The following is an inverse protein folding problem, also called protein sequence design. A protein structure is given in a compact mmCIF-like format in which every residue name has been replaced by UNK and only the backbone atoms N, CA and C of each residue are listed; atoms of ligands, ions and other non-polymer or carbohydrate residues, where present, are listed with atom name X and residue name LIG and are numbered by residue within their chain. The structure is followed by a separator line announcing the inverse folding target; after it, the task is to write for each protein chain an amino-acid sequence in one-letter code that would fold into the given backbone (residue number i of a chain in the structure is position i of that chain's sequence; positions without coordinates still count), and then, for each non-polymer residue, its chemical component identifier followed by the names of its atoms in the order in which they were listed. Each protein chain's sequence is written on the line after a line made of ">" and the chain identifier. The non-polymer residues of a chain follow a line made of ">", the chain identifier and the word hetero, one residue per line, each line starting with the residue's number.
data_IF_041011287967
#
_entry.id   IF_041011287967
#
_cell.length_a   1.000
_cell.length_b   1.000
_cell.length_c   1.000
_cell.angle_alpha   90.00
_cell.angle_beta   90.00
_cell.angle_gamma   90.00
#
_symmetry.space_group_name_H-M   'P 1'
#
loop_
_entity.id
_entity.type
_entity.pdbx_description
1 polymer ?
#
# COMPACT_ATOMS: atom_id res chain seq x y z
N UNK A 1 38.06 0.40 -24.80
CA UNK A 1 37.67 1.43 -23.44
C UNK A 1 36.20 2.08 -23.23
N UNK A 2 36.47 2.64 -24.78
CA UNK A 2 35.03 3.55 -24.99
C UNK A 2 33.14 2.77 -24.76
N UNK A 3 33.45 2.06 -24.62
CA UNK A 3 32.06 0.92 -24.69
C UNK A 3 31.72 0.75 -23.11
N UNK A 4 32.77 0.91 -22.29
CA UNK A 4 32.40 0.80 -20.64
C UNK A 4 31.87 2.41 -20.42
N UNK A 5 32.05 3.27 -20.96
CA UNK A 5 31.79 4.93 -20.56
C UNK A 5 30.05 4.86 -21.02
N UNK A 6 29.77 4.25 -22.06
CA UNK A 6 28.26 4.42 -22.75
C UNK A 6 27.26 3.85 -21.74
N UNK A 7 27.92 2.39 -20.95
CA UNK A 7 27.49 1.44 -20.43
C UNK A 7 26.65 2.33 -19.05
N UNK A 8 27.83 2.46 -18.63
CA UNK A 8 27.81 3.42 -17.27
C UNK A 8 26.78 4.21 -17.20
N UNK A 9 27.24 5.19 -18.17
CA UNK A 9 25.74 6.45 -18.83
C UNK A 9 24.21 5.94 -18.48
N UNK A 10 24.22 5.04 -19.51
CA UNK A 10 22.85 4.32 -19.68
C UNK A 10 22.49 3.53 -18.09
N UNK A 11 23.16 2.94 -17.39
CA UNK A 11 22.95 2.98 -16.25
C UNK A 11 22.24 4.00 -15.32
N UNK A 12 23.18 5.28 -15.06
CA UNK A 12 22.69 6.48 -14.61
C UNK A 12 21.73 6.90 -14.54
N UNK A 13 21.54 7.52 -15.95
CA UNK A 13 20.12 7.31 -16.39
C UNK A 13 18.71 6.59 -15.83
N UNK A 14 18.81 5.55 -16.38
CA UNK A 14 17.94 4.79 -15.45
C UNK A 14 17.82 4.86 -14.33
N UNK A 15 18.72 5.04 -13.55
CA UNK A 15 19.03 5.12 -12.06
C UNK A 15 18.34 6.31 -11.77
N UNK A 16 18.67 8.07 -12.21
CA UNK A 16 17.86 8.72 -12.20
C UNK A 16 16.27 8.90 -12.22
N UNK A 17 15.82 7.96 -13.16
CA UNK A 17 14.24 8.03 -13.66
C UNK A 17 13.97 7.60 -12.79
N UNK A 18 14.21 6.33 -11.88
CA UNK A 18 13.83 5.73 -10.58
C UNK A 18 13.92 6.48 -9.59
N UNK A 19 14.40 7.17 -9.06
CA UNK A 19 14.95 8.28 -8.24
C UNK A 19 13.72 9.45 -8.33
N UNK A 20 13.76 9.87 -9.48
CA UNK A 20 12.58 10.67 -9.65
C UNK A 20 11.49 10.41 -9.52
N UNK A 21 11.03 9.17 -9.75
CA UNK A 21 9.31 8.59 -9.97
C UNK A 21 9.51 8.61 -8.22
N UNK A 22 10.49 7.63 -7.84
CA UNK A 22 10.20 7.75 -6.36
C UNK A 22 9.96 9.10 -5.56
N UNK A 23 10.84 9.81 -6.03
CA UNK A 23 10.99 11.15 -4.97
C UNK A 23 9.46 11.87 -5.21
N UNK A 24 8.77 11.89 -6.70
CA UNK A 24 7.47 12.45 -6.90
C UNK A 24 6.58 11.44 -6.02
N UNK A 25 6.55 10.44 -5.79
CA UNK A 25 5.68 9.36 -5.14
C UNK A 25 5.71 9.80 -2.90
N UNK A 26 7.09 10.34 -2.90
CA UNK A 26 7.22 10.64 -1.73
C UNK A 26 6.62 11.94 -1.27
N UNK A 27 7.00 12.84 -2.50
CA UNK A 27 6.47 14.05 -2.41
C UNK A 27 4.41 14.22 -2.01
N UNK A 28 4.16 13.08 -2.88
CA UNK A 28 2.51 12.89 -2.96
C UNK A 28 2.31 12.30 -1.32
N UNK A 29 2.54 11.56 -1.05
CA UNK A 29 2.28 10.63 0.44
C UNK A 29 2.69 11.96 1.27
N UNK A 30 3.74 12.91 1.42
CA UNK A 30 3.81 13.65 2.49
C UNK A 30 2.77 14.67 2.61
N UNK A 31 1.81 15.28 1.44
CA UNK A 31 1.06 15.37 1.31
C UNK A 31 -0.06 15.38 1.52
N UNK A 32 -0.39 14.17 1.55
CA UNK A 32 -1.48 13.06 1.96
C UNK A 32 -1.13 13.05 3.57
N UNK A 33 -0.26 12.82 4.05
CA UNK A 33 0.28 12.73 5.31
C UNK A 33 -0.27 13.95 6.14
N UNK A 34 -0.28 15.45 5.80
CA UNK A 34 0.01 16.68 6.23
C UNK A 34 -2.13 16.83 6.99
N UNK A 35 -2.79 15.95 5.90
CA UNK A 35 -4.00 15.89 5.93
C UNK A 35 -5.26 14.60 6.81
N UNK A 36 -3.89 13.49 6.78
CA UNK A 36 -4.31 12.06 7.12
C UNK A 36 -3.70 11.64 8.44
N UNK A 37 -4.23 11.23 9.50
CA UNK A 37 -3.54 11.22 10.49
C UNK A 37 -4.17 9.96 11.35
N UNK A 38 -3.69 8.77 11.69
CA UNK A 38 -4.73 7.73 12.25
C UNK A 38 -4.59 7.64 13.72
N UNK A 39 -5.81 7.64 14.91
CA UNK A 39 -6.26 7.65 15.89
C UNK A 39 -6.64 6.18 15.91
N UNK A 40 -6.43 6.07 17.51
CA UNK A 40 -7.22 4.41 18.01
C UNK A 40 -8.64 4.29 17.57
N UNK A 41 -9.50 5.43 17.67
CA UNK A 41 -10.82 4.93 16.77
C UNK A 41 -10.84 5.27 15.74
N UNK A 42 -9.87 5.56 14.96
CA UNK A 42 -10.05 6.08 13.51
C UNK A 42 -8.38 5.77 12.88
N UNK A 43 -8.01 4.40 12.97
CA UNK A 43 -6.42 3.77 12.66
C UNK A 43 -6.60 4.56 11.22
N UNK A 44 -5.30 4.24 10.63
CA UNK A 44 -4.81 4.80 9.15
C UNK A 44 -4.68 3.39 8.58
N UNK A 45 -5.48 3.35 7.45
CA UNK A 45 -4.95 1.96 6.81
C UNK A 45 -4.39 2.66 5.72
N UNK A 46 -2.95 2.00 5.39
CA UNK A 46 -1.82 2.61 4.51
C UNK A 46 -1.81 1.38 3.59
N UNK A 47 -1.53 1.54 2.42
CA UNK A 47 -1.38 0.73 1.62
C UNK A 47 0.33 0.94 1.02
N UNK A 48 0.91 -0.26 0.51
CA UNK A 48 2.20 0.18 -0.12
C UNK A 48 1.90 -1.19 -1.48
N UNK A 49 2.93 -0.25 -2.17
CA UNK A 49 2.98 -1.42 -3.65
C UNK A 49 3.99 -1.55 -4.12
N UNK A 50 4.47 -2.81 -4.58
CA UNK A 50 5.74 -3.04 -5.44
C UNK A 50 5.55 -3.58 -6.49
N UNK A 51 6.17 -3.89 -7.47
CA UNK A 51 5.82 -4.36 -8.89
C UNK A 51 5.04 -6.27 -8.55
N UNK A 52 5.39 -6.83 -7.68
CA UNK A 52 4.75 -8.03 -7.36
C UNK A 52 3.76 -7.81 -6.08
N UNK A 53 4.08 -7.25 -4.89
CA UNK A 53 2.91 -7.07 -3.98
C UNK A 53 2.88 -6.32 -3.69
N UNK A 54 1.66 -6.61 -2.50
CA UNK A 54 1.08 -5.00 -1.88
C UNK A 54 0.94 -5.64 -0.54
N UNK A 55 1.25 -4.70 0.17
CA UNK A 55 0.83 -4.99 1.66
C UNK A 55 0.37 -3.68 2.47
N UNK A 56 -0.99 -4.31 3.59
CA UNK A 56 -1.86 -3.17 3.92
C UNK A 56 -1.45 -2.87 5.37
N UNK A 57 -1.38 -2.33 5.89
CA UNK A 57 -1.12 -1.79 7.44
C UNK A 57 -1.92 -1.18 8.15
N UNK A 58 -2.62 -1.27 8.93
CA UNK A 58 -3.63 -0.74 10.07
C UNK A 58 -2.91 -0.11 11.05
N UNK A 59 -2.74 1.18 11.23
CA UNK A 59 -1.82 1.95 12.14
C UNK A 59 -2.22 2.79 13.32
N UNK A 60 -2.41 2.68 14.42
CA UNK A 60 -2.70 3.77 15.73
C UNK A 60 -1.38 4.92 15.42
N UNK A 61 -1.18 6.11 14.87
CA UNK A 61 0.13 7.01 14.47
C UNK A 61 0.05 7.41 15.76
N UNK A 62 -0.87 7.63 16.91
CA UNK A 62 -0.93 8.54 18.47
C UNK A 62 -0.02 7.16 18.98
N UNK A 63 -0.14 5.98 18.98
CA UNK A 63 0.90 5.44 19.92
C UNK A 63 1.98 4.48 19.09
N UNK A 64 1.99 4.72 17.72
CA UNK A 64 3.17 4.07 16.86
C UNK A 64 2.73 2.92 16.54
N UNK A 65 1.99 2.40 16.87
CA UNK A 65 1.39 1.06 16.70
C UNK A 65 0.78 0.36 15.38
N UNK A 66 1.60 -0.80 15.07
CA UNK A 66 0.40 -1.59 14.14
C UNK A 66 -0.35 -2.68 14.47
N UNK A 67 -1.56 -2.22 14.10
CA UNK A 67 -2.93 -2.70 14.73
C UNK A 67 -3.25 -4.05 13.98
N UNK A 68 -2.83 -4.15 12.87
CA UNK A 68 -3.10 -5.07 11.78
C UNK A 68 -2.20 -5.05 10.35
N UNK A 69 -2.47 -6.46 9.70
CA UNK A 69 -1.66 -6.58 8.60
C UNK A 69 -1.73 -6.96 7.76
N UNK A 70 -1.58 -7.17 6.67
CA UNK A 70 -2.02 -8.17 5.52
C UNK A 70 -0.98 -7.71 4.11
N UNK A 71 -0.66 -9.51 3.85
CA UNK A 71 0.18 -9.26 2.35
C UNK A 71 -0.35 -9.89 1.51
N UNK A 72 0.11 -9.79 -0.01
CA UNK A 72 0.43 -10.66 -0.75
C UNK A 72 1.44 -11.60 -1.07
N UNK A 73 2.42 -11.69 -0.11
CA UNK A 73 3.12 -12.83 0.60
C UNK A 73 2.46 -13.72 1.35
N UNK A 74 1.77 -13.69 2.00
CA UNK A 74 1.35 -14.57 2.68
C UNK A 74 0.08 -16.03 1.85
N UNK A 75 0.51 -17.20 2.41
CA UNK A 75 0.28 -17.94 1.71
C UNK A 75 -1.10 -18.80 1.09
N UNK A 76 -2.30 -17.98 1.75
CA UNK A 76 -3.32 -17.96 1.94
C UNK A 76 -3.54 -16.93 0.38
N UNK A 77 -2.84 -15.94 0.12
CA UNK A 77 -3.06 -14.62 -0.76
C UNK A 77 -2.16 -15.54 -2.32
N UNK A 78 -0.95 -15.97 -1.89
CA UNK A 78 0.12 -16.37 -2.70
C UNK A 78 -0.79 -17.62 -3.94
N UNK A 79 -1.42 -18.30 -3.10
CA UNK A 79 -1.88 -19.66 -3.60
C UNK A 79 -2.68 -19.64 -4.72
N UNK A 80 -3.65 -18.02 -4.60
CA UNK A 80 -4.90 -17.83 -5.36
C UNK A 80 -4.45 -17.90 -6.87
N UNK A 81 -5.28 -18.50 -7.73
CA UNK A 81 -5.16 -17.95 -8.88
C UNK A 81 -5.80 -17.34 -9.63
N UNK A 82 -5.38 -16.08 -10.15
CA UNK A 82 -5.75 -15.06 -10.84
C UNK A 82 -4.77 -13.70 -10.99
N UNK A 83 -5.22 -12.79 -11.21
CA UNK A 83 -4.30 -11.31 -11.39
C UNK A 83 -3.79 -10.78 -10.28
N UNK A 84 -3.37 -9.87 -10.40
CA UNK A 84 -2.50 -8.61 -9.72
C UNK A 84 -4.03 -7.96 -8.39
N UNK A 85 -5.08 -8.04 -9.22
CA UNK A 85 -6.48 -7.14 -8.73
C UNK A 85 -6.67 -7.89 -8.07
N UNK A 86 -7.23 -9.46 -8.29
CA UNK A 86 -7.80 -10.50 -7.42
C UNK A 86 -6.64 -10.39 -6.33
N UNK A 87 -5.48 -10.52 -6.41
CA UNK A 87 -4.77 -11.04 -5.13
C UNK A 87 -4.97 -9.72 -4.09
N UNK A 88 -5.21 -8.32 -4.72
CA UNK A 88 -5.08 -7.16 -3.87
C UNK A 88 -7.03 -6.83 -2.93
N UNK A 89 -7.70 -7.56 -3.97
CA UNK A 89 -9.14 -7.48 -3.03
C UNK A 89 -9.41 -8.51 -2.16
N UNK A 90 -8.45 -10.10 -2.10
CA UNK A 90 -8.26 -10.75 -1.04
C UNK A 90 -7.11 -10.17 -0.12
N UNK A 91 -6.42 -9.24 -0.11
CA UNK A 91 -5.45 -8.32 0.73
C UNK A 91 -6.54 -7.44 1.91
N UNK A 92 -7.34 -6.69 0.93
CA UNK A 92 -8.62 -5.86 1.36
C UNK A 92 -9.48 -6.77 2.25
N UNK A 93 -10.06 -8.04 1.88
CA UNK A 93 -10.91 -8.85 2.57
C UNK A 93 -9.87 -9.22 3.96
N UNK A 94 -8.74 -9.63 3.76
CA UNK A 94 -8.02 -10.09 5.47
C UNK A 94 -7.76 -8.84 5.85
N UNK A 95 -7.70 -7.36 5.92
CA UNK A 95 -7.48 -6.57 6.31
C UNK A 95 -8.74 -6.36 6.87
N UNK A 96 -9.79 -6.35 6.22
CA UNK A 96 -10.72 -5.99 6.71
C UNK A 96 -11.79 -6.75 7.65
N UNK A 97 -11.02 -8.45 8.17
CA UNK A 97 -11.56 -9.51 8.84
C UNK A 97 -10.61 -8.92 9.86
N UNK A 98 -8.89 -8.55 9.90
CA UNK A 98 -8.49 -8.84 10.92
C UNK A 98 -8.92 -7.41 11.56
N UNK A 99 -9.11 -5.88 11.13
CA UNK A 99 -9.37 -4.81 11.89
C UNK A 99 -10.66 -5.57 12.53
N UNK A 100 -11.61 -6.08 11.85
CA UNK A 100 -12.94 -6.28 13.29
C UNK A 100 -12.52 -6.93 14.56
N UNK A 101 -11.09 -8.24 14.32
CA UNK A 101 -10.81 -9.12 14.85
C UNK A 101 -10.28 -7.71 16.24
N UNK A 102 -9.45 -7.04 15.80
CA UNK A 102 -8.89 -6.16 16.66
C UNK A 102 -10.18 -4.86 17.71
N UNK A 103 -11.19 -4.83 16.66
CA UNK A 103 -12.25 -4.12 17.18
C UNK A 103 -12.49 -2.98 16.59
N UNK A 104 -11.99 -2.48 15.15
CA UNK A 104 -11.98 -1.47 14.28
C UNK A 104 -12.90 -1.49 13.10
N UNK A 105 -13.94 -0.65 13.06
CA UNK A 105 -14.98 -0.74 12.16
C UNK A 105 -15.00 0.67 11.53
N UNK A 106 -13.91 1.51 11.12
CA UNK A 106 -13.70 3.40 10.98
C UNK A 106 -11.85 3.14 10.76
N UNK A 107 -11.57 3.34 9.51
CA UNK A 107 -10.20 3.83 8.78
C UNK A 107 -10.42 5.01 8.19
N UNK A 108 -9.20 5.43 8.07
CA UNK A 108 -8.69 6.99 7.37
C UNK A 108 -8.23 6.16 6.59
N UNK A 109 -7.83 6.02 5.46
CA UNK A 109 -7.71 5.52 4.09
C UNK A 109 -6.29 6.05 3.57
N UNK A 110 -5.36 5.83 3.29
CA UNK A 110 -3.90 6.04 3.27
C UNK A 110 -3.50 5.59 1.44
N UNK A 111 -3.49 5.92 1.12
CA UNK A 111 -2.96 5.54 -0.80
C UNK A 111 -1.49 5.58 -0.87
N UNK A 112 -1.06 5.62 0.03
CA UNK A 112 0.68 6.14 -0.22
C UNK A 112 1.18 6.46 -0.90
N UNK A 113 0.36 7.66 -1.87
CA UNK A 113 0.88 8.12 -2.75
C UNK A 113 0.73 7.66 -4.14
N UNK A 114 0.13 6.59 -4.45
CA UNK A 114 -0.47 6.43 -5.24
C UNK A 114 -1.58 6.68 -5.32
N UNK A 115 -1.67 6.58 -7.37
CA UNK A 115 -2.82 7.07 -7.98
C UNK A 115 -4.02 5.72 -7.13
N UNK A 116 -5.47 6.06 -6.96
CA UNK A 116 -6.67 5.60 -6.46
C UNK A 116 -7.42 4.70 -7.65
N UNK A 117 -6.35 3.84 -8.38
CA UNK A 117 -6.80 2.65 -9.38
C UNK A 117 -6.26 1.50 -9.39
N UNK A 118 -6.97 0.87 -10.15
CA UNK A 118 -6.35 -0.55 -10.61
C UNK A 118 -6.47 -1.45 -8.85
N UNK A 119 -4.85 -2.18 -8.41
CA UNK A 119 -4.56 -2.87 -7.52
C UNK A 119 -5.36 -2.24 -6.27
N UNK A 120 -4.73 -0.22 -6.07
CA UNK A 120 -5.02 0.50 -4.82
C UNK A 120 -6.62 0.21 -4.49
N UNK A 121 -7.51 0.62 -5.64
CA UNK A 121 -9.10 0.47 -5.80
C UNK A 121 -9.83 -0.71 -5.45
N UNK A 122 -8.86 -1.70 -6.03
CA UNK A 122 -9.46 -2.83 -5.86
C UNK A 122 -9.25 -3.43 -4.16
N UNK A 123 -8.61 -3.19 -3.86
CA UNK A 123 -8.24 -3.34 -2.12
C UNK A 123 -8.79 -2.73 -1.26
N UNK A 124 -9.26 -1.01 -1.73
CA UNK A 124 -10.09 -0.29 -0.53
C UNK A 124 -11.57 -0.63 -0.81
N UNK A 125 -11.64 -1.80 -2.45
CA UNK A 125 -13.27 -1.95 -2.57
C UNK A 125 -13.98 -2.99 -1.71
N UNK A 126 -13.26 -3.73 -1.75
CA UNK A 126 -12.76 -5.15 -0.71
C UNK A 126 -12.83 -4.94 0.52
N UNK A 127 -11.86 -4.27 0.98
CA UNK A 127 -12.08 -3.83 2.30
C UNK A 127 -13.15 -3.20 2.85
N UNK A 128 -13.76 -2.12 2.07
CA UNK A 128 -15.68 -2.20 2.34
C UNK A 128 -16.43 -2.32 2.62
N UNK A 129 -16.25 -3.47 1.55
CA UNK A 129 -16.89 -4.64 1.58
C UNK A 129 -16.96 -5.86 2.64
N UNK A 130 -16.01 -5.80 3.18
CA UNK A 130 -15.85 -6.47 4.35
C UNK A 130 -15.96 -5.67 5.60
N UNK A 131 -16.37 -4.87 5.54
CA UNK A 131 -17.50 -4.15 6.71
C UNK A 131 -16.41 -2.74 7.28
N UNK A 132 -15.17 -2.35 6.41
CA UNK A 132 -14.76 -1.27 7.23
C UNK A 132 -15.39 -0.44 6.60
N UNK A 133 -15.42 1.01 7.51
CA UNK A 133 -15.95 2.34 6.63
C UNK A 133 -14.93 3.41 6.59
N UNK A 134 -14.99 4.00 5.65
CA UNK A 134 -14.15 4.84 4.87
C UNK A 134 -14.18 5.61 3.72
#
# INVERSE_FOLDING_TARGET
>A
MATSDSTSTARRLGSRVSATRRQARARRHARLRKKITGTPERPRLVVNRSARHMVAQLIDDRAGHTLASASTMEADVRGLDGDKKARASKVGELIASRAKSAGVTAVVFDRGGYDYHGRIAALADAAREGGLEF
#
